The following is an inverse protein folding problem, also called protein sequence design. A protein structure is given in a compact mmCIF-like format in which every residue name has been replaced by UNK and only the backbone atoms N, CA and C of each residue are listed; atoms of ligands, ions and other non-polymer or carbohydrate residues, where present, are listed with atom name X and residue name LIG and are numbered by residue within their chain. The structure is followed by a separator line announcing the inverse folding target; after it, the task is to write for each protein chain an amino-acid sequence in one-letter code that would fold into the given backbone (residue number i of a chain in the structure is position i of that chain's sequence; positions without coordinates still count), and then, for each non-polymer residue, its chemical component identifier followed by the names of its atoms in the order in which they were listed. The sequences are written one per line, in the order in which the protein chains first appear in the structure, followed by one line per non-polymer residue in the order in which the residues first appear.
data_IF_742887497636
#
_entry.id   IF_742887497636
#
_cell.length_a   1.000
_cell.length_b   1.000
_cell.length_c   1.000
_cell.angle_alpha   90.00
_cell.angle_beta   90.00
_cell.angle_gamma   90.00
#
_symmetry.space_group_name_H-M   'P 1'
#
loop_
_entity.id
_entity.type
_entity.pdbx_description
1 polymer ?
#
# COMPACT_ATOMS: atom_id res chain seq x y z
N UNK A 1 5.91 11.00 -25.69
CA UNK A 1 6.48 11.25 -24.22
C UNK A 1 5.15 9.85 -23.65
N UNK A 2 4.59 9.02 -23.45
CA UNK A 2 4.45 8.07 -22.48
C UNK A 2 5.03 6.44 -22.19
N UNK A 3 6.22 7.27 -21.67
CA UNK A 3 7.21 6.34 -21.25
C UNK A 3 6.92 6.43 -19.39
N UNK A 4 6.51 5.11 -19.27
CA UNK A 4 7.05 4.45 -18.00
C UNK A 4 6.00 5.24 -16.85
N UNK A 5 4.44 4.82 -16.34
CA UNK A 5 4.34 4.23 -15.24
C UNK A 5 4.91 2.96 -15.05
N UNK A 6 6.02 2.98 -13.54
CA UNK A 6 7.21 2.52 -13.89
C UNK A 6 6.20 1.15 -13.24
N UNK A 7 6.87 -0.05 -13.43
CA UNK A 7 6.23 -1.65 -13.09
C UNK A 7 5.85 -0.81 -10.85
N UNK A 8 6.82 -0.46 -10.15
CA UNK A 8 6.33 -0.32 -9.02
C UNK A 8 5.14 0.81 -8.88
N UNK A 9 5.06 1.76 -9.67
CA UNK A 9 3.80 2.54 -9.77
C UNK A 9 2.56 2.01 -9.36
N UNK A 10 2.44 1.33 -10.85
CA UNK A 10 1.46 0.15 -11.18
C UNK A 10 0.96 -0.92 -9.66
N UNK A 11 2.38 -1.57 -9.11
CA UNK A 11 1.89 -2.52 -8.05
C UNK A 11 1.54 -1.86 -6.77
N UNK A 12 1.90 -0.45 -6.74
CA UNK A 12 1.47 0.32 -5.67
C UNK A 12 -0.39 0.55 -6.01
N UNK A 13 -0.62 1.15 -6.93
CA UNK A 13 -2.05 1.29 -7.64
C UNK A 13 -2.89 -0.25 -7.49
N UNK A 14 -2.20 -1.25 -7.64
CA UNK A 14 -2.94 -2.52 -7.71
C UNK A 14 -3.29 -2.70 -5.47
N UNK A 15 -2.18 -2.68 -5.57
CA UNK A 15 -2.17 -2.75 -3.63
C UNK A 15 -3.40 -2.04 -3.36
N UNK A 16 -3.09 -0.89 -3.77
CA UNK A 16 -3.94 0.34 -3.00
C UNK A 16 -5.22 0.21 -3.59
N UNK A 17 -6.06 -0.13 -4.88
CA UNK A 17 -7.25 -0.76 -4.96
C UNK A 17 -7.90 -1.89 -4.12
N UNK A 18 -6.71 -2.94 -4.02
CA UNK A 18 -7.12 -4.13 -3.12
C UNK A 18 -7.12 -3.68 -1.86
N UNK A 19 -6.30 -3.09 -0.77
CA UNK A 19 -6.80 -2.90 0.63
C UNK A 19 -7.75 -1.65 0.72
N UNK A 20 -8.15 -0.78 -0.46
CA UNK A 20 -9.25 0.23 -0.47
C UNK A 20 -10.23 -0.67 -0.33
N UNK A 21 -10.54 -1.92 -1.03
CA UNK A 21 -11.68 -2.75 -1.18
C UNK A 21 -11.54 -3.60 -0.32
N UNK A 22 -10.71 -4.05 0.62
CA UNK A 22 -10.57 -5.03 1.86
C UNK A 22 -11.64 -4.22 2.90
N UNK A 23 -10.94 -2.36 2.81
CA UNK A 23 -11.60 -1.45 4.09
C UNK A 23 -13.05 -1.07 3.85
N UNK A 24 -13.60 -1.13 2.79
CA UNK A 24 -14.73 -0.52 1.95
C UNK A 24 -15.64 -1.80 2.12
N UNK A 25 -14.94 -3.09 2.45
CA UNK A 25 -15.96 -4.28 2.91
C UNK A 25 -16.01 -4.71 4.26
N UNK A 26 -15.43 -3.91 4.99
CA UNK A 26 -15.63 -4.18 6.41
C UNK A 26 -14.51 -4.71 7.06
N UNK A 27 -13.02 -5.06 6.20
CA UNK A 27 -12.11 -5.67 6.93
C UNK A 27 -11.48 -4.66 7.37
N UNK A 28 -9.89 -4.97 8.27
CA UNK A 28 -9.16 -4.38 8.63
C UNK A 28 -7.90 -4.60 8.00
N UNK A 29 -6.86 -3.76 8.09
CA UNK A 29 -5.56 -4.17 7.62
C UNK A 29 -4.78 -4.45 8.27
N UNK A 30 -3.93 -5.77 7.71
CA UNK A 30 -2.58 -6.00 8.51
C UNK A 30 -1.25 -4.96 9.04
N UNK A 31 -1.52 -3.74 7.99
CA UNK A 31 -0.45 -3.30 7.88
C UNK A 31 -0.64 -1.90 7.62
N UNK A 32 -1.46 -1.15 8.41
CA UNK A 32 -1.61 0.36 8.05
C UNK A 32 -1.54 1.24 8.22
N UNK A 33 0.02 1.00 8.45
CA UNK A 33 1.57 2.09 8.06
C UNK A 33 2.00 1.81 6.50
N UNK A 34 1.75 0.63 6.18
CA UNK A 34 2.09 0.25 4.75
C UNK A 34 1.34 0.53 3.98
N UNK A 35 -0.06 0.53 4.15
CA UNK A 35 -1.05 1.37 3.41
C UNK A 35 -0.91 3.05 2.92
N UNK A 36 -0.65 3.46 4.43
CA UNK A 36 -0.37 5.03 4.16
C UNK A 36 0.73 5.59 3.94
N UNK A 37 1.64 4.90 3.53
CA UNK A 37 3.30 5.25 3.18
C UNK A 37 2.88 4.80 1.60
N UNK A 38 1.87 3.74 1.35
CA UNK A 38 1.66 3.76 -0.34
C UNK A 38 1.06 4.93 -0.73
N UNK A 39 0.17 5.57 0.05
CA UNK A 39 -1.12 6.76 -0.41
C UNK A 39 0.10 7.86 -0.50
N UNK A 40 0.76 8.45 0.34
CA UNK A 40 1.89 9.05 0.25
C UNK A 40 2.86 9.32 -0.65
N UNK A 41 3.31 8.13 -0.90
CA UNK A 41 3.98 7.90 -2.35
C UNK A 41 3.37 8.21 -3.77
N UNK A 42 2.25 7.88 -3.51
CA UNK A 42 1.42 7.84 -5.28
C UNK A 42 1.03 9.67 -5.25
N UNK A 43 0.66 10.19 -3.89
CA UNK A 43 0.48 11.30 -4.02
C UNK A 43 1.59 12.26 -4.04
N UNK A 44 3.06 12.31 -3.82
CA UNK A 44 3.84 12.97 -4.51
C UNK A 44 4.64 12.67 -5.86
N UNK A 45 3.88 11.50 -6.31
CA UNK A 45 4.04 10.78 -7.63
C UNK A 45 2.72 12.00 -8.42
N UNK A 46 2.06 12.16 -7.92
CA UNK A 46 0.44 12.99 -9.17
C UNK A 46 0.93 14.47 -8.27
N UNK A 47 1.89 14.77 -7.77
CA UNK A 47 1.73 16.44 -7.54
C UNK A 47 3.13 16.77 -8.15
N UNK A 48 3.94 16.11 -9.07
CA UNK A 48 4.98 16.09 -9.17
C UNK A 48 6.05 17.41 -8.58
N UNK A 49 6.20 17.13 -7.48
CA UNK A 49 7.06 18.22 -6.55
C UNK A 49 8.24 17.49 -6.38
N UNK A 50 8.99 17.65 -7.00
CA UNK A 50 10.20 16.86 -6.92
C UNK A 50 11.69 17.88 -6.65
N UNK A 51 11.18 17.80 -5.34
CA UNK A 51 12.20 19.09 -4.68
C UNK A 51 12.96 18.23 -3.58
N UNK A 52 13.31 17.00 -3.61
CA UNK A 52 14.53 16.80 -3.27
C UNK A 52 14.39 16.09 -1.95
N UNK A 53 13.43 15.12 -1.50
CA UNK A 53 13.17 14.37 -0.81
C UNK A 53 14.04 13.39 -0.95
N UNK A 54 15.30 13.13 -0.16
CA UNK A 54 15.90 11.91 0.09
C UNK A 54 15.15 10.78 1.27
N UNK A 55 14.73 9.83 0.53
CA UNK A 55 14.62 8.51 1.19
C UNK A 55 13.72 7.63 -0.44
N UNK A 56 14.34 7.97 -1.65
CA UNK A 56 14.13 6.73 -2.65
C UNK A 56 15.43 5.38 -2.15
N UNK A 57 15.31 4.33 -1.52
CA UNK A 57 15.78 3.35 -1.95
C UNK A 57 16.88 2.26 -0.18
N UNK A 58 16.36 3.27 0.70
CA UNK A 58 17.20 2.59 1.73
C UNK A 58 16.82 1.63 2.65
N UNK A 59 15.31 1.55 2.87
CA UNK A 59 14.78 0.10 4.17
C UNK A 59 13.76 -0.16 4.02
N UNK A 60 13.12 -0.68 2.61
CA UNK A 60 12.09 -1.81 2.23
C UNK A 60 12.85 -3.38 1.88
N UNK A 61 13.07 -3.82 2.76
CA UNK A 61 13.10 -5.27 1.97
C UNK A 61 11.96 -5.98 1.42
N UNK A 62 11.97 -7.09 0.71
CA UNK A 62 11.21 -7.26 -0.45
C UNK A 62 9.94 -8.06 0.13
N UNK A 63 8.66 -7.32 -0.29
CA UNK A 63 7.53 -8.03 0.34
C UNK A 63 7.54 -9.77 -0.63
N UNK A 64 7.48 -10.63 0.77
CA UNK A 64 7.61 -11.80 0.51
C UNK A 64 6.31 -11.90 -0.33
N UNK A 65 6.33 -12.71 -1.25
CA UNK A 65 4.88 -13.24 -2.06
C UNK A 65 4.31 -14.13 -0.56
N UNK A 66 2.89 -13.91 -0.69
CA UNK A 66 1.77 -15.17 -0.52
C UNK A 66 2.50 -16.57 0.08
N UNK A 67 2.79 -16.60 1.24
CA UNK A 67 2.85 -18.23 1.15
C UNK A 67 1.65 -18.35 2.94
N UNK A 68 0.78 -19.39 2.08
CA UNK A 68 -0.60 -19.44 3.12
C UNK A 68 -0.19 -20.31 4.69
N UNK A 69 -0.83 -19.84 5.58
CA UNK A 69 -0.55 -19.87 7.08
C UNK A 69 -0.39 -19.05 8.07
N UNK A 70 -1.46 -18.95 9.16
CA UNK A 70 -2.00 -19.78 9.84
C UNK A 70 -3.16 -18.86 10.30
N UNK A 71 -3.74 -19.45 11.21
CA UNK A 71 -5.22 -18.40 12.09
C UNK A 71 -4.61 -17.55 13.22
N UNK A 72 -5.53 -16.76 13.37
CA UNK A 72 -6.08 -16.56 14.69
C UNK A 72 -7.03 -14.69 14.68
N UNK A 73 -8.23 -14.63 14.45
CA UNK A 73 -8.96 -13.47 15.25
C UNK A 73 -8.20 -11.97 15.34
N UNK A 74 -9.17 -11.25 14.20
CA UNK A 74 -9.86 -10.12 13.82
C UNK A 74 -10.98 -10.57 14.16
N UNK A 75 -11.73 -10.88 15.39
CA UNK A 75 -13.06 -10.69 15.99
C UNK A 75 -13.57 -9.39 15.95
N UNK A 76 -13.82 -8.30 15.17
CA UNK A 76 -14.26 -6.75 14.73
C UNK A 76 -15.92 -6.82 15.18
N UNK A 77 -15.84 -6.26 16.74
CA UNK A 77 -17.30 -6.73 17.39
C UNK A 77 -18.07 -5.56 16.70
N UNK A 78 -19.43 -6.17 16.72
CA UNK A 78 -20.23 -5.09 16.21
C UNK A 78 -20.55 -3.78 17.23
N UNK A 79 -20.51 -2.90 16.63
CA UNK A 79 -21.45 -1.74 16.84
C UNK A 79 -22.33 -1.72 16.46
N UNK A 80 -23.70 -1.44 17.37
CA UNK A 80 -25.17 -1.32 17.07
C UNK A 80 -25.15 0.15 16.87
#
# INVERSE_FOLDING_TARGET
ELMLISDKSVKDLVLLLFETALLTSGFSLDEPNTFGNRIHRMLKLGLSTDEDCGDAEADMPPLEDTEADDAEGSKMEEVD
#
